data_IF_844992518035
#
_entry.id   IF_844992518035
#
_cell.length_a   1.000
_cell.length_b   1.000
_cell.length_c   1.000
_cell.angle_alpha   90.00
_cell.angle_beta   90.00
_cell.angle_gamma   90.00
#
_symmetry.space_group_name_H-M   'P 1'
#
loop_
_entity.id
_entity.type
_entity.pdbx_description
1 polymer ?
#
# COMPACT_ATOMS: atom_id res chain seq x y z
N UNK A 1 27.88 -22.00 11.94
CA UNK A 1 28.09 -21.37 10.50
C UNK A 1 27.18 -19.77 10.44
N UNK A 2 27.75 -18.63 10.86
CA UNK A 2 27.25 -17.64 11.21
C UNK A 2 26.40 -17.08 9.83
N UNK A 3 25.53 -17.48 9.54
CA UNK A 3 24.53 -16.62 8.52
C UNK A 3 24.09 -14.98 8.56
N UNK A 4 25.35 -14.17 7.47
CA UNK A 4 25.77 -13.08 7.32
C UNK A 4 23.95 -12.30 7.30
N UNK A 5 23.54 -11.75 8.63
CA UNK A 5 21.89 -11.28 8.08
C UNK A 5 22.49 -10.09 7.50
N UNK A 6 22.49 -9.63 6.79
CA UNK A 6 22.32 -7.99 6.12
C UNK A 6 21.26 -7.20 6.76
N UNK A 7 21.89 -6.24 7.34
CA UNK A 7 21.44 -4.90 8.05
C UNK A 7 21.01 -3.86 7.30
N UNK A 8 20.08 -3.73 6.62
CA UNK A 8 19.88 -2.38 5.59
C UNK A 8 19.42 -1.26 7.09
N UNK A 9 20.24 -0.44 7.24
CA UNK A 9 20.73 1.04 8.08
C UNK A 9 20.51 2.60 7.15
N UNK A 10 19.47 2.92 7.20
CA UNK A 10 19.11 4.15 6.69
C UNK A 10 18.41 4.82 7.32
N UNK A 11 18.43 6.05 7.78
CA UNK A 11 17.48 6.99 8.53
C UNK A 11 16.74 6.84 9.74
N UNK A 12 17.47 5.96 10.54
CA UNK A 12 16.78 5.46 11.82
C UNK A 12 15.74 3.93 11.95
N UNK A 13 15.64 3.53 10.61
CA UNK A 13 14.97 2.02 10.36
C UNK A 13 16.05 1.47 10.43
N UNK A 14 15.85 -0.12 10.79
CA UNK A 14 16.87 -1.29 10.43
C UNK A 14 15.64 -2.31 10.26
N UNK A 15 16.02 -3.10 8.77
CA UNK A 15 15.18 -4.11 7.98
C UNK A 15 15.86 -5.07 8.26
N UNK A 16 15.14 -5.65 8.89
CA UNK A 16 15.59 -7.49 8.74
C UNK A 16 15.50 -8.27 7.38
N UNK A 17 16.68 -8.10 6.86
CA UNK A 17 16.67 -9.11 5.37
C UNK A 17 16.62 -10.52 5.63
N UNK A 18 15.41 -11.33 5.46
CA UNK A 18 14.93 -12.71 5.37
C UNK A 18 16.09 -13.02 3.92
N UNK A 19 15.89 -14.65 3.62
CA UNK A 19 16.50 -14.74 2.85
C UNK A 19 16.21 -14.97 1.69
N UNK A 20 14.83 -14.33 1.24
CA UNK A 20 14.00 -14.16 0.23
C UNK A 20 14.52 -13.07 -0.47
N UNK A 21 15.45 -13.47 -1.58
CA UNK A 21 15.65 -12.36 -2.96
C UNK A 21 14.85 -11.29 -3.30
N UNK A 22 13.57 -11.80 -3.46
CA UNK A 22 12.60 -10.72 -4.13
C UNK A 22 12.35 -9.29 -2.97
N UNK A 23 12.60 -9.83 -1.49
CA UNK A 23 12.38 -8.58 -0.78
C UNK A 23 13.15 -7.50 -0.64
N UNK A 24 14.63 -7.79 -0.47
CA UNK A 24 15.61 -7.04 -0.58
C UNK A 24 15.94 -6.83 -1.90
N UNK A 25 15.52 -7.29 -3.07
CA UNK A 25 16.03 -5.97 -4.42
C UNK A 25 14.76 -4.98 -4.03
N UNK A 26 13.62 -5.50 -4.56
CA UNK A 26 12.48 -4.56 -3.89
C UNK A 26 12.94 -3.68 -2.60
N UNK A 27 13.18 -3.97 -1.86
CA UNK A 27 13.44 -2.57 -0.72
C UNK A 27 14.32 -1.71 -1.27
N UNK A 28 15.84 -2.40 -2.41
CA UNK A 28 17.16 -1.29 -2.52
C UNK A 28 15.91 -0.68 -3.68
N UNK A 29 15.03 -1.18 -4.55
CA UNK A 29 14.61 -0.15 -5.82
C UNK A 29 13.86 0.59 -5.10
N UNK A 30 13.18 0.48 -4.10
CA UNK A 30 11.71 1.33 -3.58
C UNK A 30 12.60 2.05 -2.76
N UNK A 31 13.26 2.23 -1.46
CA UNK A 31 14.04 3.04 -1.07
C UNK A 31 15.30 3.84 -1.43
N UNK A 32 16.59 3.18 -2.12
CA UNK A 32 17.66 4.17 -2.39
C UNK A 32 17.68 4.39 -3.98
N UNK A 33 17.01 3.79 -5.25
CA UNK A 33 17.15 3.87 -6.25
C UNK A 33 15.65 4.65 -6.57
N UNK A 34 14.75 4.82 -5.56
CA UNK A 34 13.45 5.48 -6.08
C UNK A 34 12.61 4.91 -7.60
N UNK A 35 13.49 3.90 -7.84
CA UNK A 35 12.74 3.23 -8.61
C UNK A 35 11.46 2.63 -9.38
N UNK A 36 10.69 3.34 -10.43
CA UNK A 36 9.40 2.72 -10.69
C UNK A 36 8.80 1.95 -11.71
N UNK A 37 9.48 0.06 -11.25
CA UNK A 37 9.51 -0.21 -12.54
C UNK A 37 8.54 -0.66 -13.29
N UNK A 38 7.06 -0.61 -12.74
CA UNK A 38 6.07 -1.23 -13.18
C UNK A 38 5.28 0.24 -13.62
N UNK A 39 5.09 0.58 -15.35
CA UNK A 39 4.37 1.51 -15.84
C UNK A 39 3.18 1.19 -15.94
N UNK A 40 1.82 1.93 -15.64
CA UNK A 40 0.50 1.95 -16.81
C UNK A 40 0.85 1.99 -17.85
N UNK A 41 0.14 0.94 -18.79
CA UNK A 41 0.09 0.49 -19.89
C UNK A 41 -1.48 1.51 -20.87
N UNK A 42 -2.22 2.12 -20.00
CA UNK A 42 -3.13 2.69 -20.25
C UNK A 42 -2.36 4.18 -20.94
N UNK A 43 -3.54 4.20 -22.24
CA UNK A 43 -2.80 5.40 -23.33
C UNK A 43 -2.93 6.65 -22.53
N UNK A 44 -1.70 7.72 -22.56
CA UNK A 44 -1.45 8.99 -21.88
C UNK A 44 -1.99 9.06 -20.16
N UNK A 45 -1.70 7.78 -19.72
CA UNK A 45 -1.40 7.66 -18.43
C UNK A 45 -0.04 8.36 -18.11
N UNK A 46 1.26 7.40 -18.51
CA UNK A 46 2.04 7.43 -18.31
C UNK A 46 2.79 7.79 -16.09
N UNK A 47 1.58 6.95 -15.45
CA UNK A 47 2.03 6.43 -14.38
C UNK A 47 2.83 5.44 -13.81
N UNK A 48 3.70 5.15 -13.12
CA UNK A 48 4.56 4.22 -12.95
C UNK A 48 4.64 4.04 -11.35
N UNK A 49 4.49 2.33 -11.04
CA UNK A 49 4.47 2.35 -9.56
C UNK A 49 5.56 1.81 -8.86
N UNK A 50 6.30 1.83 -7.49
CA UNK A 50 7.10 0.67 -7.28
C UNK A 50 6.64 -1.09 -7.01
N UNK A 51 5.50 -0.92 -7.08
CA UNK A 51 4.54 -2.27 -6.61
C UNK A 51 3.93 -2.81 -7.78
N UNK A 52 3.67 -4.14 -8.10
CA UNK A 52 2.84 -4.24 -9.10
C UNK A 52 1.05 -4.53 -8.55
N UNK A 53 1.07 -4.52 -7.24
CA UNK A 53 0.10 -4.45 -6.18
C UNK A 53 -0.58 -3.26 -6.64
N UNK A 54 0.26 -2.03 -6.19
CA UNK A 54 -0.52 -0.20 -6.85
C UNK A 54 -0.73 -0.33 -8.15
N UNK A 55 0.10 -0.99 -8.97
CA UNK A 55 -0.04 -0.56 -10.81
C UNK A 55 -1.74 -1.33 -10.78
N UNK A 56 -1.39 -2.93 -10.48
CA UNK A 56 -3.38 -3.31 -10.31
C UNK A 56 -4.04 -2.76 -9.80
N UNK A 57 -4.00 -1.99 -8.67
CA UNK A 57 -5.01 -0.87 -8.12
C UNK A 57 -5.51 0.27 -9.02
N UNK A 58 -4.61 1.08 -9.57
CA UNK A 58 -4.66 2.00 -10.41
C UNK A 58 -5.32 1.57 -11.45
N UNK A 59 -4.81 0.57 -12.25
CA UNK A 59 -5.63 0.46 -13.08
C UNK A 59 -7.22 -0.23 -13.07
N UNK A 60 -7.75 0.04 -11.97
CA UNK A 60 -8.81 -0.25 -11.70
C UNK A 60 -9.75 1.45 -11.66
N UNK A 61 -8.67 2.51 -11.82
CA UNK A 61 -9.17 3.47 -11.96
C UNK A 61 -9.93 4.18 -13.29
N UNK A 62 -9.28 3.73 -14.19
CA UNK A 62 -8.91 3.42 -15.72
C UNK A 62 -10.74 3.32 -16.46
N UNK A 63 -10.63 2.02 -15.64
CA UNK A 63 -12.19 1.09 -15.92
C UNK A 63 -13.33 1.62 -14.93
N UNK A 64 -13.07 2.72 -14.01
CA UNK A 64 -13.95 2.53 -13.03
C UNK A 64 -14.29 1.92 -12.17
N UNK A 65 -13.98 0.66 -11.66
CA UNK A 65 -14.07 -0.79 -10.75
C UNK A 65 -13.84 -0.30 -9.64
N UNK A 66 -14.94 -0.63 -8.98
CA UNK A 66 -14.86 0.08 -7.43
C UNK A 66 -15.26 -1.63 -6.88
N UNK A 67 -13.97 -2.61 -6.40
CA UNK A 67 -14.72 -4.03 -6.39
C UNK A 67 -15.18 -4.26 -4.42
N UNK A 68 -15.04 -3.12 -3.87
CA UNK A 68 -15.11 -3.33 -1.99
C UNK A 68 -16.30 -2.46 -1.65
N UNK A 69 -17.54 -3.02 -1.21
CA UNK A 69 -18.70 -2.53 -1.32
C UNK A 69 -18.83 -2.08 0.03
N UNK A 70 -19.57 -0.96 0.49
CA UNK A 70 -20.02 -0.76 2.17
C UNK A 70 -21.26 -1.77 2.24
N UNK A 71 -21.21 -2.16 3.09
CA UNK A 71 -22.56 -3.67 3.16
C UNK A 71 -23.78 -2.70 4.27
N UNK A 72 -23.39 -1.81 4.65
CA UNK A 72 -24.31 -0.66 5.47
C UNK A 72 -25.57 -0.74 4.76
N UNK A 73 -27.16 -0.50 5.09
CA UNK A 73 -27.94 -0.62 4.42
C UNK A 73 -28.26 0.56 3.32
N UNK A 74 -28.33 1.69 4.30
CA UNK A 74 -28.56 2.79 4.12
C UNK A 74 -27.13 3.46 3.01
N UNK A 75 -25.61 2.94 2.46
CA UNK A 75 -24.71 2.85 2.56
C UNK A 75 -24.37 2.65 1.14
N UNK A 76 -24.35 3.22 0.21
CA UNK A 76 -24.17 2.71 -1.44
C UNK A 76 -22.56 2.98 -1.55
N UNK A 77 -21.43 3.71 -0.89
CA UNK A 77 -20.07 3.71 -1.00
C UNK A 77 -19.11 2.49 -1.79
N UNK A 78 -18.53 2.69 -2.76
CA UNK A 78 -17.91 1.85 -2.96
C UNK A 78 -16.19 2.31 -3.11
N UNK A 79 -15.53 1.48 -3.03
CA UNK A 79 -13.99 1.54 -2.95
C UNK A 79 -13.02 1.07 -3.97
N UNK A 80 -12.10 1.32 -4.60
CA UNK A 80 -10.88 0.47 -4.99
C UNK A 80 -10.19 -0.37 -4.39
N UNK A 81 -9.61 0.11 -2.78
CA UNK A 81 -9.13 -0.69 -1.79
C UNK A 81 -9.10 -0.99 -0.68
N UNK A 82 -9.55 -2.11 -0.42
CA UNK A 82 -9.98 -2.58 0.95
C UNK A 82 -9.36 -1.51 2.32
N UNK A 83 -8.54 -1.44 2.17
CA UNK A 83 -8.05 -0.18 3.65
C UNK A 83 -8.97 1.01 4.01
N UNK A 84 -9.19 1.26 2.50
CA UNK A 84 -10.13 2.73 1.90
C UNK A 84 -11.55 2.06 2.62
N UNK A 85 -12.14 1.05 2.72
CA UNK A 85 -13.21 0.63 2.84
C UNK A 85 -13.63 0.36 4.25
N UNK A 86 -12.17 -0.36 4.97
CA UNK A 86 -12.14 -0.48 6.49
C UNK A 86 -12.13 0.87 7.13
N UNK A 87 -11.42 2.01 6.48
CA UNK A 87 -11.46 3.16 6.93
C UNK A 87 -12.68 4.12 7.14
N UNK A 88 -13.20 3.88 5.49
CA UNK A 88 -15.28 4.13 5.94
C UNK A 88 -15.95 3.57 6.89
N UNK A 89 -16.00 2.43 6.83
CA UNK A 89 -16.58 1.70 7.96
C UNK A 89 -16.60 2.37 9.20
N UNK A 90 -15.64 2.72 9.66
CA UNK A 90 -15.47 3.68 11.22
C UNK A 90 -16.44 4.78 10.90
N UNK A 91 -16.66 5.44 10.01
CA UNK A 91 -17.51 6.28 9.79
C UNK A 91 -19.25 5.97 10.05
N UNK A 92 -19.08 4.57 10.08
CA UNK A 92 -20.58 3.94 10.80
C UNK A 92 -20.64 3.37 12.00
N UNK A 93 -19.87 3.06 12.34
CA UNK A 93 -19.24 2.50 14.10
C UNK A 93 -19.24 3.61 15.08
N UNK A 94 -18.79 4.94 14.63
CA UNK A 94 -18.11 5.74 15.32
C UNK A 94 -16.85 5.12 15.69
N UNK A 95 -16.37 4.05 15.48
CA UNK A 95 -14.62 3.91 16.15
C UNK A 95 -13.12 4.82 16.09
N UNK A 96 -13.01 4.89 16.72
CA UNK A 96 -11.73 6.27 16.57
C UNK A 96 -10.44 5.25 17.28
N UNK A 97 -9.80 4.48 16.70
CA UNK A 97 -8.76 3.73 16.77
C UNK A 97 -7.49 3.97 17.35
N UNK A 98 -7.51 5.59 17.51
CA UNK A 98 -6.31 6.05 17.71
C UNK A 98 -6.70 7.20 18.73
N UNK A 99 -6.58 7.43 19.58
CA UNK A 99 -6.17 8.19 20.95
C UNK A 99 -5.01 8.76 21.39
N UNK A 100 -5.00 10.78 21.67
CA UNK A 100 -3.77 11.19 21.69
C UNK A 100 -3.61 11.27 23.01
N UNK A 101 -2.93 10.93 23.78
CA UNK A 101 -2.29 11.00 25.19
C UNK A 101 -3.16 11.99 26.14
N UNK A 102 -3.37 13.38 25.10
CA UNK A 102 -3.63 14.58 25.53
C UNK A 102 -4.77 14.36 26.13
N UNK A 103 -5.65 13.43 26.19
CA UNK A 103 -6.98 12.97 26.52
C UNK A 103 -7.92 13.41 25.53
N UNK A 104 -7.55 13.27 24.13
CA UNK A 104 -8.84 13.09 23.08
C UNK A 104 -8.76 11.52 21.93
#
# INVERSE_FOLDING_TARGET
MTGIQTVCSGGGKTYFLSNEGQSLVRHKSNVHLNERPYGCDYMNCGTAFKTRTHLKYHKLTHIGERPFVCQHRWCAKRFSRRHKLYAHLRTHTGEKPFRCDCGQ
#
